data_IF_514032693792
#
_entry.id   IF_514032693792
#
_cell.length_a   1.000
_cell.length_b   1.000
_cell.length_c   1.000
_cell.angle_alpha   90.00
_cell.angle_beta   90.00
_cell.angle_gamma   90.00
#
_symmetry.space_group_name_H-M   'P 1'
#
loop_
_entity.id
_entity.type
_entity.pdbx_description
1 polymer ?
#
# COMPACT_ATOMS: atom_id res chain seq x y z
N UNK A 1 -2.04 22.10 -8.82
CA UNK A 1 -1.29 22.59 -7.69
C UNK A 1 -2.34 22.74 -6.12
N UNK A 2 -3.35 23.86 -6.62
CA UNK A 2 -4.22 23.14 -5.23
C UNK A 2 -5.11 21.72 -4.40
N UNK A 3 -5.01 20.76 -5.53
CA UNK A 3 -5.29 19.54 -5.17
C UNK A 3 -4.05 18.58 -4.49
N UNK A 4 -3.05 19.04 -5.00
CA UNK A 4 -2.03 18.04 -4.48
C UNK A 4 -1.37 19.32 -2.97
N UNK A 5 -2.12 20.24 -2.77
CA UNK A 5 -1.62 20.31 -1.92
C UNK A 5 -2.60 20.06 -0.70
N UNK A 6 -3.41 19.86 -0.98
CA UNK A 6 -4.76 19.23 -0.13
C UNK A 6 -3.90 18.15 0.17
N UNK A 7 -3.89 17.20 -0.39
CA UNK A 7 -3.44 16.31 -1.06
C UNK A 7 -2.32 16.04 0.57
N UNK A 8 -1.07 16.65 0.29
CA UNK A 8 -0.11 16.86 1.02
C UNK A 8 -0.46 17.13 2.31
N UNK A 9 -1.29 18.12 2.62
CA UNK A 9 -1.59 18.20 3.76
C UNK A 9 -2.27 17.33 4.55
N UNK A 10 -2.73 16.39 3.93
CA UNK A 10 -3.77 15.51 4.81
C UNK A 10 -2.58 14.41 4.83
N UNK A 11 -1.72 14.28 4.06
CA UNK A 11 -1.10 13.27 4.62
C UNK A 11 -0.05 13.34 5.70
N UNK A 12 0.34 14.51 5.96
CA UNK A 12 0.84 15.47 6.87
C UNK A 12 -0.22 15.10 8.08
N UNK A 13 -1.55 15.61 8.20
CA UNK A 13 -2.33 15.42 9.40
C UNK A 13 -2.49 13.87 9.57
N UNK A 14 -2.07 12.69 8.98
CA UNK A 14 -2.05 11.25 9.14
C UNK A 14 -1.24 11.16 9.82
N UNK A 15 0.06 11.47 9.50
CA UNK A 15 1.03 11.22 9.97
C UNK A 15 0.92 11.36 11.50
N UNK A 16 0.46 12.84 11.78
CA UNK A 16 -0.04 13.73 12.97
C UNK A 16 -1.25 12.81 14.24
N UNK A 17 -2.08 12.67 13.69
CA UNK A 17 -2.74 11.79 14.58
C UNK A 17 -1.92 10.41 14.73
N UNK A 18 -1.48 9.50 14.60
CA UNK A 18 -0.51 8.92 14.89
C UNK A 18 0.23 8.74 15.30
N UNK A 19 1.19 10.30 15.65
CA UNK A 19 2.31 10.38 16.72
C UNK A 19 1.36 11.07 17.68
N UNK A 20 0.58 11.83 17.85
CA UNK A 20 -0.72 12.21 18.69
C UNK A 20 -1.29 10.87 19.60
N UNK A 21 -1.84 10.07 18.91
CA UNK A 21 -2.01 8.66 19.80
C UNK A 21 -0.97 7.59 20.49
N UNK A 22 0.07 7.69 20.19
CA UNK A 22 1.47 7.65 20.67
C UNK A 22 1.56 8.57 22.19
N UNK A 23 1.50 9.88 21.57
CA UNK A 23 2.26 10.74 22.50
C UNK A 23 0.81 10.19 23.79
N UNK A 24 0.14 10.13 23.42
CA UNK A 24 -1.16 10.62 24.29
C UNK A 24 -1.63 8.53 24.91
N UNK A 25 -1.29 7.77 24.22
CA UNK A 25 -1.11 6.57 24.96
C UNK A 25 -3.11 5.87 24.73
N UNK A 26 -3.58 6.89 23.93
CA UNK A 26 -4.52 6.58 23.87
C UNK A 26 -4.91 5.51 22.27
N UNK A 27 -5.15 4.16 22.73
CA UNK A 27 -5.51 3.51 21.31
C UNK A 27 -6.97 3.43 20.80
N UNK A 28 -7.59 3.52 20.16
CA UNK A 28 -8.90 3.54 19.59
C UNK A 28 -8.65 2.50 18.26
N UNK A 29 -9.80 1.48 19.00
CA UNK A 29 -10.37 0.68 17.04
C UNK A 29 -11.05 1.46 16.39
N UNK A 30 -11.87 2.50 16.71
CA UNK A 30 -12.75 3.32 16.24
C UNK A 30 -11.83 4.36 15.18
N UNK A 31 -10.72 4.60 15.98
CA UNK A 31 -9.39 5.30 15.04
C UNK A 31 -8.53 4.75 13.97
N UNK A 32 -8.37 3.38 14.31
CA UNK A 32 -7.66 2.70 13.25
C UNK A 32 -8.69 2.23 12.22
N UNK A 33 -10.08 2.46 12.89
CA UNK A 33 -10.84 1.94 11.42
C UNK A 33 -11.37 3.35 10.70
N UNK A 34 -11.06 4.74 11.41
CA UNK A 34 -11.51 5.10 10.43
C UNK A 34 -10.17 5.67 9.51
N UNK A 35 -8.99 5.65 10.01
CA UNK A 35 -7.46 5.71 9.10
C UNK A 35 -7.50 4.36 8.73
N UNK A 36 -7.92 3.32 8.19
CA UNK A 36 -8.27 2.55 7.66
C UNK A 36 -9.06 3.31 6.16
N UNK A 37 -10.33 3.85 6.65
CA UNK A 37 -11.01 3.74 4.95
C UNK A 37 -10.22 5.33 4.84
N UNK A 38 -9.81 6.33 5.63
CA UNK A 38 -9.23 7.15 4.89
C UNK A 38 -7.98 6.77 3.81
N UNK A 39 -7.44 6.10 4.58
CA UNK A 39 -6.34 5.65 3.66
C UNK A 39 -6.89 4.53 2.31
N UNK A 40 -8.17 4.17 2.27
CA UNK A 40 -8.58 3.24 1.33
C UNK A 40 -9.35 4.43 0.24
N UNK A 41 -10.16 5.31 0.73
CA UNK A 41 -10.51 6.35 -0.07
C UNK A 41 -10.15 7.03 -0.85
N UNK A 42 -9.11 7.81 0.40
CA UNK A 42 -7.93 9.46 -0.19
C UNK A 42 -7.33 8.62 -1.77
N UNK A 43 -6.18 7.52 -1.69
CA UNK A 43 -5.35 7.22 -2.59
C UNK A 43 -6.00 6.83 -3.60
N UNK A 44 -6.96 5.74 -4.05
CA UNK A 44 -7.97 5.45 -5.44
C UNK A 44 -8.36 7.30 -5.60
N UNK A 45 -9.55 8.16 -5.08
CA UNK A 45 -9.85 9.07 -5.47
C UNK A 45 -8.23 10.47 -6.26
N UNK A 46 -7.37 10.27 -5.22
CA UNK A 46 -5.99 10.93 -6.07
C UNK A 46 -5.92 10.19 -7.22
N UNK A 47 -6.02 9.04 -7.56
CA UNK A 47 -5.36 8.09 -8.33
C UNK A 47 -6.12 8.63 -9.79
N UNK A 48 -7.76 8.02 -9.23
CA UNK A 48 -8.74 8.66 -10.33
C UNK A 48 -8.87 9.92 -10.89
N UNK A 49 -8.64 11.20 -9.78
CA UNK A 49 -8.37 12.35 -10.80
C UNK A 49 -6.77 12.77 -11.33
N UNK A 50 -5.94 11.75 -11.17
CA UNK A 50 -5.23 12.36 -11.71
C UNK A 50 -5.30 11.43 -13.38
N UNK A 51 -5.70 10.26 -13.28
CA UNK A 51 -6.02 9.46 -14.62
C UNK A 51 -7.04 10.43 -15.36
N UNK A 52 -7.99 10.73 -14.69
CA UNK A 52 -8.92 11.26 -15.58
C UNK A 52 -7.94 13.15 -16.00
N UNK A 53 -7.75 13.67 -15.20
CA UNK A 53 -6.98 14.72 -15.05
C UNK A 53 -5.45 14.50 -16.79
N UNK A 54 -5.00 13.40 -17.29
CA UNK A 54 -3.87 12.92 -17.61
C UNK A 54 -5.26 12.30 -19.57
N UNK A 55 -5.87 11.91 -19.14
CA UNK A 55 -6.54 11.68 -19.94
C UNK A 55 -7.27 12.75 -20.86
N UNK A 56 -7.44 13.65 -20.28
CA UNK A 56 -7.86 15.30 -20.80
C UNK A 56 -6.15 16.23 -21.52
N UNK A 57 -5.50 15.79 -20.54
CA UNK A 57 -4.12 16.54 -21.56
C UNK A 57 -3.90 16.16 -22.93
N UNK A 58 -4.42 14.89 -23.53
CA UNK A 58 -4.22 14.93 -24.79
C UNK A 58 -5.06 15.81 -26.02
N UNK A 59 -4.42 15.98 -26.78
CA UNK A 59 -5.61 16.76 -27.63
C UNK A 59 -6.58 16.03 -28.17
N UNK A 60 -7.00 14.74 -28.25
CA UNK A 60 -8.01 13.95 -27.86
C UNK A 60 -8.47 13.16 -26.74
N UNK A 61 -9.41 13.46 -25.93
CA UNK A 61 -9.32 12.38 -24.54
C UNK A 61 -9.02 11.05 -25.10
N UNK A 62 -8.07 10.52 -24.31
CA UNK A 62 -7.61 9.18 -24.66
C UNK A 62 -8.02 8.00 -23.83
N UNK A 63 -9.65 7.70 -24.15
CA UNK A 63 -10.16 7.02 -23.64
C UNK A 63 -9.43 5.42 -23.04
N UNK A 64 -8.32 5.09 -23.41
CA UNK A 64 -7.92 3.74 -23.11
C UNK A 64 -7.26 3.64 -22.14
N UNK A 65 -6.35 4.96 -22.04
CA UNK A 65 -5.03 5.69 -20.68
C UNK A 65 -6.74 6.04 -19.58
N UNK A 66 -7.51 6.53 -20.05
CA UNK A 66 -8.75 6.59 -19.01
C UNK A 66 -9.35 5.36 -18.31
N UNK A 67 -9.76 4.42 -19.34
CA UNK A 67 -10.57 2.71 -19.02
C UNK A 67 -9.55 2.03 -17.94
N UNK A 68 -8.12 1.90 -18.56
CA UNK A 68 -7.04 1.22 -18.16
C UNK A 68 -6.63 1.80 -16.90
N UNK A 69 -6.64 3.03 -16.50
CA UNK A 69 -6.49 4.06 -14.86
C UNK A 69 -7.80 3.75 -14.27
N UNK A 70 -8.83 3.92 -14.62
CA UNK A 70 -9.96 3.21 -13.86
C UNK A 70 -10.10 2.03 -13.34
N UNK A 71 -9.72 1.07 -14.05
CA UNK A 71 -9.47 -0.30 -13.85
C UNK A 71 -8.34 -0.32 -12.66
N UNK A 72 -7.07 0.74 -13.02
CA UNK A 72 -6.07 0.69 -11.82
C UNK A 72 -6.33 1.28 -10.30
N UNK A 73 -7.37 1.81 -10.53
CA UNK A 73 -8.07 2.90 -9.30
C UNK A 73 -8.58 1.54 -8.89
N UNK A 74 -9.40 1.26 -9.49
CA UNK A 74 -10.16 0.00 -8.56
C UNK A 74 -9.47 -0.78 -8.32
N UNK A 75 -8.69 -1.44 -9.01
CA UNK A 75 -7.34 -2.37 -8.13
C UNK A 75 -7.01 -2.52 -7.07
N UNK A 76 -6.53 -1.24 -7.19
CA UNK A 76 -5.57 -0.47 -5.98
C UNK A 76 -6.45 -0.70 -4.60
N UNK A 77 -7.74 0.40 -5.03
CA UNK A 77 -8.60 0.02 -3.91
C UNK A 77 -9.02 -1.41 -3.30
N UNK A 78 -9.16 -2.41 -3.94
CA UNK A 78 -9.63 -3.95 -3.93
C UNK A 78 -8.30 -4.65 -3.25
N UNK A 79 -7.23 -4.33 -3.89
CA UNK A 79 -5.97 -4.57 -2.65
C UNK A 79 -5.77 -4.58 -1.79
N UNK A 80 -6.02 -2.91 -1.48
CA UNK A 80 -5.89 -2.37 -0.10
C UNK A 80 -6.72 -3.17 0.80
N UNK A 81 -8.34 -3.38 0.05
CA UNK A 81 -9.39 -4.00 1.13
C UNK A 81 -8.98 -5.41 1.65
N UNK A 82 -8.27 -5.59 0.45
CA UNK A 82 -7.99 -7.29 1.21
C UNK A 82 -6.83 -7.20 1.77
N UNK A 83 -5.49 -6.77 1.83
CA UNK A 83 -4.50 -6.89 2.41
C UNK A 83 -4.98 -6.30 4.07
N UNK A 84 -5.92 -5.16 4.37
CA UNK A 84 -6.43 -5.53 5.75
C UNK A 84 -7.50 -5.97 6.40
N UNK A 85 -7.98 -6.98 5.42
CA UNK A 85 -9.31 -8.14 5.54
C UNK A 85 -8.45 -9.04 6.69
N UNK A 86 -7.24 -9.58 6.79
CA UNK A 86 -6.95 -10.38 7.68
C UNK A 86 -7.15 -10.04 8.57
N UNK A 87 -6.79 -8.30 9.34
CA UNK A 87 -6.72 -7.56 10.64
C UNK A 87 -8.25 -7.77 10.93
N UNK A 88 -9.06 -7.69 10.02
CA UNK A 88 -10.72 -7.53 10.53
C UNK A 88 -10.97 -8.72 10.79
N UNK A 89 -11.20 -9.38 10.12
CA UNK A 89 -11.29 -10.98 10.01
C UNK A 89 -10.73 -11.74 11.27
N UNK A 90 -9.54 -11.23 12.24
CA UNK A 90 -9.08 -11.90 12.97
C UNK A 90 -9.65 -10.87 14.59
N UNK A 91 -9.94 -9.86 14.04
CA UNK A 91 -10.80 -8.90 15.54
C UNK A 91 -12.27 -9.77 15.79
N UNK A 92 -13.18 -10.03 14.87
CA UNK A 92 -14.46 -10.35 15.31
C UNK A 92 -14.02 -11.67 16.02
N UNK A 93 -13.83 -12.53 15.89
CA UNK A 93 -13.27 -13.96 16.46
C UNK A 93 -12.64 -13.51 17.98
N UNK A 94 -11.72 -12.41 18.20
CA UNK A 94 -11.10 -12.33 19.70
C UNK A 94 -12.40 -11.51 20.04
N UNK A 95 -13.02 -10.46 19.29
CA UNK A 95 -14.03 -10.10 20.70
C UNK A 95 -15.52 -10.61 21.15
N UNK A 96 -15.52 -11.76 20.37
CA UNK A 96 -16.34 -13.06 20.80
C UNK A 96 -16.21 -13.45 21.77
N UNK A 97 -14.60 -13.98 22.15
CA UNK A 97 -13.73 -15.28 23.27
C UNK A 97 -12.65 -14.49 23.52
N UNK A 98 -12.54 -13.19 24.04
CA UNK A 98 -11.47 -12.49 24.50
C UNK A 98 -10.63 -13.55 25.71
N UNK A 99 -10.75 -14.82 26.32
CA UNK A 99 -10.44 -15.57 27.40
C UNK A 99 -9.30 -16.70 26.51
N UNK A 100 -9.80 -16.87 25.47
CA UNK A 100 -8.64 -17.77 24.46
C UNK A 100 -7.34 -17.36 23.69
N UNK A 101 -6.84 -15.88 24.08
CA UNK A 101 -6.27 -15.13 24.02
C UNK A 101 -5.20 -14.16 24.90
N UNK A 102 -5.82 -14.13 26.55
CA UNK A 102 -4.93 -13.82 27.16
C UNK A 102 -3.19 -13.51 27.02
N UNK A 103 -2.49 -12.43 26.62
CA UNK A 103 -1.13 -12.57 26.22
C UNK A 103 -0.37 -12.73 27.61
N UNK A 104 0.33 -13.53 28.07
CA UNK A 104 0.97 -13.67 29.56
C UNK A 104 2.12 -12.83 28.87
N UNK A 105 2.30 -11.80 30.10
CA UNK A 105 3.01 -10.69 29.87
C UNK A 105 4.60 -11.23 29.49
N UNK A 106 5.38 -10.86 28.56
CA UNK A 106 6.44 -11.03 27.80
C UNK A 106 7.51 -10.81 29.10
N UNK A 107 7.95 -11.61 29.51
CA UNK A 107 9.17 -11.75 30.60
C UNK A 107 10.56 -11.70 28.83
N UNK A 108 11.33 -10.84 29.10
CA UNK A 108 12.37 -10.69 27.93
C UNK A 108 13.14 -11.97 27.94
N UNK A 109 13.65 -12.97 27.34
CA UNK A 109 14.47 -13.94 27.27
C UNK A 109 16.00 -13.06 27.57
N UNK A 110 17.09 -13.56 28.34
CA UNK A 110 18.51 -12.55 27.95
C UNK A 110 19.65 -13.20 27.31
N UNK A 111 19.04 -13.70 26.40
CA UNK A 111 20.35 -14.17 25.35
C UNK A 111 19.82 -14.12 23.75
N UNK A 112 20.43 -13.29 23.14
CA UNK A 112 20.35 -13.46 21.89
C UNK A 112 21.50 -14.11 21.07
N UNK A 113 21.17 -15.15 20.31
CA UNK A 113 21.84 -16.18 19.21
C UNK A 113 22.46 -15.20 18.33
N UNK A 114 23.76 -15.68 18.10
CA UNK A 114 24.52 -15.18 17.22
C UNK A 114 23.97 -14.74 15.79
N UNK A 115 24.28 -14.02 14.85
CA UNK A 115 23.63 -13.68 13.70
C UNK A 115 24.87 -14.03 12.80
N UNK A 116 24.60 -15.13 11.49
CA UNK A 116 25.36 -15.27 10.41
C UNK A 116 25.53 -14.31 9.43
N UNK A 117 26.70 -14.20 8.94
CA UNK A 117 27.52 -13.93 8.31
C UNK A 117 26.84 -13.14 6.78
N UNK A 118 27.38 -12.07 6.36
CA UNK A 118 27.25 -10.80 5.42
C UNK A 118 26.47 -11.57 4.11
N UNK A 119 25.72 -11.08 3.37
CA UNK A 119 25.11 -11.97 2.47
C UNK A 119 25.82 -11.88 1.06
N UNK A 120 25.94 -12.99 0.20
CA UNK A 120 26.85 -12.89 -1.02
C UNK A 120 25.30 -12.36 -1.85
N UNK A 121 25.18 -11.59 -2.81
CA UNK A 121 24.24 -11.12 -3.75
C UNK A 121 23.85 -12.22 -4.47
N UNK A 122 23.04 -12.87 -4.72
CA UNK A 122 22.37 -14.10 -5.06
C UNK A 122 21.93 -13.40 -6.28
N UNK A 123 21.42 -13.65 -7.70
CA UNK A 123 20.39 -13.11 -8.89
C UNK A 123 19.20 -13.40 -8.22
N UNK A 124 19.01 -13.76 -7.43
CA UNK A 124 16.97 -14.21 -6.60
C UNK A 124 17.01 -13.18 -6.08
N UNK A 125 18.14 -12.88 -5.16
CA UNK A 125 17.94 -11.86 -3.83
C UNK A 125 17.67 -10.11 -4.82
N UNK A 126 18.88 -10.18 -5.55
CA UNK A 126 18.26 -8.88 -6.44
C UNK A 126 17.11 -9.23 -7.33
N UNK A 127 16.39 -10.49 -7.44
CA UNK A 127 15.27 -10.26 -8.14
C UNK A 127 14.43 -10.16 -7.31
N UNK A 128 14.54 -10.89 -5.88
CA UNK A 128 13.45 -10.45 -4.82
C UNK A 128 13.75 -8.81 -4.61
N UNK A 129 14.88 -8.51 -4.62
CA UNK A 129 15.16 -6.72 -4.17
C UNK A 129 14.32 -6.03 -5.44
N UNK A 130 14.07 -6.32 -6.42
CA UNK A 130 13.46 -5.04 -7.41
C UNK A 130 11.82 -6.00 -7.36
N UNK A 131 11.47 -6.92 -6.82
CA UNK A 131 10.41 -7.32 -6.62
C UNK A 131 10.02 -6.38 -5.28
N UNK A 132 10.71 -6.61 -4.33
CA UNK A 132 10.31 -5.70 -3.18
C UNK A 132 10.20 -4.11 -3.61
N UNK A 133 11.21 -3.64 -4.09
CA UNK A 133 11.18 -2.18 -4.87
C UNK A 133 10.18 -1.89 -5.48
N UNK A 134 9.63 -2.45 -6.37
CA UNK A 134 8.30 -2.67 -6.99
C UNK A 134 7.15 -2.51 -6.13
N UNK A 135 7.20 -3.48 -5.32
CA UNK A 135 5.98 -3.70 -3.93
C UNK A 135 5.79 -2.44 -3.31
N UNK A 136 6.92 -1.70 -3.25
CA UNK A 136 7.36 -0.76 -2.24
C UNK A 136 6.64 0.73 -2.90
N UNK A 137 7.31 0.39 -4.59
CA UNK A 137 6.45 1.64 -5.27
C UNK A 137 5.55 1.65 -5.44
N UNK A 138 4.27 0.22 -4.93
CA UNK A 138 2.97 0.41 -4.73
C UNK A 138 2.49 1.23 -3.18
N UNK A 139 3.39 1.22 -2.50
CA UNK A 139 2.88 1.79 -1.36
C UNK A 139 2.58 3.26 -1.85
N UNK A 140 1.13 4.05 -1.32
CA UNK A 140 0.84 4.95 -1.82
C UNK A 140 1.98 6.25 -2.21
N UNK A 141 3.04 6.87 -1.35
CA UNK A 141 3.86 7.74 -1.28
C UNK A 141 4.82 7.51 -2.56
N UNK A 142 4.99 6.34 -3.14
CA UNK A 142 6.33 6.25 -3.81
C UNK A 142 5.43 6.36 -5.33
N UNK A 143 4.58 6.19 -5.48
CA UNK A 143 3.29 6.56 -6.23
C UNK A 143 3.19 7.97 -7.14
N UNK A 144 3.59 9.08 -6.28
CA UNK A 144 3.22 10.24 -6.14
C UNK A 144 4.22 11.02 -6.67
N UNK A 145 6.31 10.24 -5.90
CA UNK A 145 7.26 10.29 -6.57
C UNK A 145 7.33 10.25 -7.73
N UNK A 146 6.96 9.03 -8.35
CA UNK A 146 7.28 8.23 -9.77
C UNK A 146 6.65 9.81 -10.85
N UNK A 147 4.99 10.25 -10.30
CA UNK A 147 4.57 10.55 -11.00
C UNK A 147 5.03 12.15 -10.87
N UNK A 148 5.83 12.60 -10.65
CA UNK A 148 6.52 14.07 -10.23
C UNK A 148 7.00 13.96 -11.25
N UNK A 149 7.82 12.78 -10.72
CA UNK A 149 9.36 12.64 -11.78
C UNK A 149 9.02 12.42 -13.15
N UNK A 150 8.49 11.90 -13.76
CA UNK A 150 7.22 11.33 -14.65
C UNK A 150 7.02 12.89 -15.39
N UNK A 151 6.20 13.67 -14.90
CA UNK A 151 5.72 15.11 -15.24
C UNK A 151 7.02 16.21 -15.36
N UNK A 152 8.17 16.40 -14.43
CA UNK A 152 9.46 16.91 -14.51
C UNK A 152 9.91 16.25 -15.70
N UNK A 153 10.38 14.59 -15.94
CA UNK A 153 10.83 14.55 -17.43
C UNK A 153 10.12 15.02 -18.21
N UNK A 154 9.19 14.72 -18.61
CA UNK A 154 8.37 15.15 -19.56
C UNK A 154 8.19 16.73 -20.15
N UNK A 155 8.39 17.53 -18.91
CA UNK A 155 8.64 19.19 -19.28
C UNK A 155 10.07 19.38 -19.93
N UNK A 156 10.76 18.06 -19.48
CA UNK A 156 11.98 18.94 -19.69
C UNK A 156 12.63 18.33 -21.40
N UNK A 157 12.03 17.35 -21.66
CA UNK A 157 12.47 16.41 -22.98
C UNK A 157 11.39 16.48 -23.93
N UNK A 158 10.44 17.08 -23.55
CA UNK A 158 9.01 17.80 -24.82
C UNK A 158 8.53 18.77 -24.48
N UNK A 159 9.41 19.80 -24.71
CA UNK A 159 8.44 21.31 -24.39
C UNK A 159 7.81 21.52 -25.62
N UNK A 160 6.46 21.55 -25.39
CA UNK A 160 5.75 21.81 -25.83
C UNK A 160 4.82 21.48 -26.64
N UNK A 161 5.19 19.88 -26.67
CA UNK A 161 4.07 18.88 -27.28
C UNK A 161 3.01 18.19 -26.69
N UNK A 162 1.90 18.21 -27.50
CA UNK A 162 0.72 18.48 -26.55
C UNK A 162 0.00 17.29 -25.75
N UNK A 163 0.58 16.28 -26.16
CA UNK A 163 0.58 14.68 -25.85
C UNK A 163 1.80 14.34 -24.57
N UNK A 164 1.08 13.96 -23.61
CA UNK A 164 2.03 13.50 -22.42
C UNK A 164 2.39 12.22 -22.64
N UNK A 165 3.07 11.34 -23.53
CA UNK A 165 3.59 10.19 -23.43
C UNK A 165 4.04 9.40 -22.61
N UNK A 166 5.17 9.99 -21.87
CA UNK A 166 5.49 9.79 -20.56
C UNK A 166 4.65 9.34 -18.89
N UNK A 167 3.90 10.46 -18.72
CA UNK A 167 2.97 10.38 -17.66
C UNK A 167 1.99 9.62 -17.77
N UNK A 168 1.48 9.47 -18.97
CA UNK A 168 0.42 8.30 -19.39
C UNK A 168 0.73 7.20 -19.36
N UNK A 169 2.03 6.68 -20.09
CA UNK A 169 2.90 5.39 -19.78
C UNK A 169 3.18 5.13 -18.45
N UNK A 170 3.17 5.86 -17.43
CA UNK A 170 3.56 5.76 -16.01
C UNK A 170 1.90 4.83 -15.16
N UNK A 171 0.88 6.35 -15.38
CA UNK A 171 -0.56 5.88 -15.20
C UNK A 171 -0.57 4.16 -15.68
N UNK A 172 -0.67 4.14 -17.23
CA UNK A 172 -0.75 2.74 -17.68
C UNK A 172 0.15 1.61 -16.93
N UNK A 173 0.90 1.46 -16.52
CA UNK A 173 2.21 0.84 -15.82
C UNK A 173 1.58 0.70 -14.30
N UNK A 174 1.43 1.23 -14.09
CA UNK A 174 1.24 1.67 -12.80
C UNK A 174 -0.40 0.85 -12.23
N UNK A 175 -1.01 1.19 -13.35
CA UNK A 175 -2.43 0.44 -13.57
C UNK A 175 -2.30 -0.83 -13.76
N UNK A 176 -1.55 -1.43 -14.75
CA UNK A 176 -1.12 -2.96 -15.19
C UNK A 176 -0.21 -3.66 -14.28
N UNK A 177 0.84 -3.16 -13.38
CA UNK A 177 1.22 -3.27 -12.26
C UNK A 177 0.16 -3.61 -11.06
N UNK A 178 -0.63 -2.60 -10.51
CA UNK A 178 -1.65 -2.83 -9.72
C UNK A 178 -2.87 -4.36 -9.91
N UNK A 179 -3.36 -4.30 -11.23
CA UNK A 179 -3.76 -5.80 -11.81
C UNK A 179 -2.81 -7.28 -10.84
N UNK A 180 -1.66 -7.31 -11.36
CA UNK A 180 -0.94 -8.26 -11.45
C UNK A 180 -0.83 -8.45 -9.22
N UNK A 181 -0.39 -7.21 -9.10
CA UNK A 181 0.07 -7.02 -7.50
C UNK A 181 -1.44 -7.68 -6.67
N UNK A 182 -2.82 -7.78 -7.18
CA UNK A 182 -3.62 -8.03 -6.83
C UNK A 182 -3.85 -9.23 -6.52
N UNK A 183 -3.73 -10.04 -8.14
CA UNK A 183 -3.03 -11.50 -7.84
C UNK A 183 -2.69 -12.04 -6.64
N UNK A 184 -1.69 -11.16 -6.79
CA UNK A 184 -0.88 -11.71 -5.96
C UNK A 184 -1.04 -11.91 -4.70
N UNK A 185 -1.63 -10.63 -4.26
CA UNK A 185 -2.24 -10.38 -2.97
C UNK A 185 -3.37 -11.42 -2.45
N UNK A 186 -4.33 -11.75 -3.32
CA UNK A 186 -5.68 -12.99 -3.18
C UNK A 186 -5.01 -14.09 -3.09
N UNK A 187 -3.98 -14.64 -3.77
CA UNK A 187 -3.40 -16.04 -3.78
C UNK A 187 -2.62 -15.78 -2.31
N UNK A 188 -1.42 -14.79 -1.98
CA UNK A 188 -0.84 -14.77 -0.70
C UNK A 188 -2.02 -14.88 0.67
N UNK A 189 -2.77 -13.70 0.49
CA UNK A 189 -3.59 -13.88 1.34
C UNK A 189 -4.56 -15.39 1.71
N UNK A 190 -4.56 -15.91 0.57
CA UNK A 190 -5.61 -17.18 0.99
C UNK A 190 -4.24 -18.04 1.59
N UNK A 191 -3.51 -18.02 1.10
CA UNK A 191 -2.15 -19.09 1.76
C UNK A 191 -2.06 -19.06 3.04
N UNK A 192 -1.89 -17.78 3.36
CA UNK A 192 -1.40 -16.77 4.48
C UNK A 192 -2.61 -16.94 5.91
N UNK A 193 -3.79 -17.05 5.48
CA UNK A 193 -4.62 -17.05 6.36
C UNK A 193 -4.31 -18.39 7.54
N UNK A 194 -4.44 -19.66 6.65
CA UNK A 194 -4.38 -21.24 7.48
C UNK A 194 -2.70 -20.98 8.04
N UNK A 195 -1.85 -20.89 7.40
CA UNK A 195 -0.31 -20.50 8.35
C UNK A 195 -0.18 -20.10 9.13
N UNK A 196 -1.16 -18.51 9.61
CA UNK A 196 -1.17 -17.62 10.42
C UNK A 196 -1.56 -18.08 11.71
N UNK A 197 -3.10 -18.90 11.32
CA UNK A 197 -3.49 -19.36 12.45
C UNK A 197 -2.55 -20.53 13.08
N UNK A 198 -2.09 -21.73 12.05
CA UNK A 198 -1.43 -22.56 12.64
C UNK A 198 -0.64 -22.32 13.45
N UNK A 199 0.20 -20.96 12.94
CA UNK A 199 1.49 -20.86 14.03
C UNK A 199 0.68 -20.28 15.07
N UNK A 200 -0.56 -19.58 14.91
CA UNK A 200 -0.95 -18.90 16.54
C UNK A 200 -1.15 -19.93 17.33
N UNK A 201 -1.74 -20.97 16.58
CA UNK A 201 -2.33 -22.47 17.71
C UNK A 201 -0.64 -22.45 17.87
N UNK A 202 0.24 -23.26 17.13
CA UNK A 202 1.62 -24.11 17.22
C UNK A 202 2.43 -22.83 19.08
N UNK A 203 1.92 -21.83 18.87
CA UNK A 203 3.05 -21.11 19.91
C UNK A 203 1.95 -21.07 20.91
N UNK A 204 0.52 -21.45 21.12
CA UNK A 204 -0.26 -21.41 21.93
C UNK A 204 0.11 -22.81 22.96
N UNK A 205 0.12 -23.74 21.97
CA UNK A 205 0.05 -25.44 22.35
C UNK A 205 1.51 -25.84 23.05
N UNK A 206 2.79 -25.04 22.32
CA UNK A 206 4.00 -25.27 22.88
C UNK A 206 3.91 -24.75 24.15
N UNK A 207 3.35 -23.94 24.80
CA UNK A 207 3.31 -22.92 25.56
C UNK A 207 2.41 -24.10 27.30
#
# INVERSE_FOLDING_TARGET
>A
WAGLALIYLSLVLDAVDGEIVRYKKTFSMRGVYLDLVNHLVVFEAFFLGLTFAVSELWTTPNLVVLAVGVAGALTMGMRRAIGDLPRILFVRPYSERPELFRIPATTLPSHAPAVPAAPRLSLHKLLRGMLWGAHELHEGGYMIVALVIAYAAELLLFPGVPHYPILSLVVVLYAATSCLYLVREIIGGFYSVEGRIAAIRDRFASK
#
